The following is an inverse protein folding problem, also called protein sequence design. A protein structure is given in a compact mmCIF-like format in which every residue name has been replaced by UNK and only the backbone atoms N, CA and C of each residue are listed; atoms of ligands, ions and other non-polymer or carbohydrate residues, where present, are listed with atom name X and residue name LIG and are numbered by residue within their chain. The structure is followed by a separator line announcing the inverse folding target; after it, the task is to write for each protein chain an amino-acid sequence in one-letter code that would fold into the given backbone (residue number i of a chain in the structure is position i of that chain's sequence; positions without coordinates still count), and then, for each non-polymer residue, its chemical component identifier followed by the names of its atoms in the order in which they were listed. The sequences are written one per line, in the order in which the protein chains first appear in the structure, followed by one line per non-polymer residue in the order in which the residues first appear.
data_IF_749008182808
#
_entry.id   IF_749008182808
#
_cell.length_a   1.000
_cell.length_b   1.000
_cell.length_c   1.000
_cell.angle_alpha   90.00
_cell.angle_beta   90.00
_cell.angle_gamma   90.00
#
_symmetry.space_group_name_H-M   'P 1'
#
loop_
_entity.id
_entity.type
_entity.pdbx_description
1 polymer ?
#
# COMPACT_ATOMS: atom_id res chain seq x y z
N UNK A 1 -28.49 -34.37 31.12
CA UNK A 1 -27.11 -35.48 30.74
C UNK A 1 -26.12 -34.65 30.45
N UNK A 2 -25.06 -35.35 31.42
CA UNK A 2 -23.80 -34.90 31.56
C UNK A 2 -23.12 -35.42 30.03
N UNK A 3 -22.89 -34.27 29.05
CA UNK A 3 -21.74 -35.47 28.20
C UNK A 3 -20.14 -35.11 28.27
N UNK A 4 -20.15 -36.03 28.91
CA UNK A 4 -18.64 -36.64 28.92
C UNK A 4 -17.28 -36.24 27.51
N UNK A 5 -16.95 -35.76 28.12
CA UNK A 5 -15.86 -35.13 27.24
C UNK A 5 -14.45 -35.88 27.31
N UNK A 6 -13.89 -36.27 26.45
CA UNK A 6 -12.39 -36.98 26.07
C UNK A 6 -11.39 -36.41 26.85
N UNK A 7 -10.49 -36.87 27.56
CA UNK A 7 -9.11 -35.95 28.44
C UNK A 7 -8.25 -35.71 27.46
N UNK A 8 -7.89 -36.62 26.42
CA UNK A 8 -7.11 -36.40 25.10
C UNK A 8 -6.83 -35.18 24.28
N UNK A 9 -8.48 -34.96 23.81
CA UNK A 9 -9.21 -34.19 22.55
C UNK A 9 -10.05 -33.12 22.79
N UNK A 10 -10.60 -33.39 24.24
CA UNK A 10 -12.12 -32.62 24.33
C UNK A 10 -13.50 -32.85 23.66
N UNK A 11 -13.22 -34.12 22.73
CA UNK A 11 -14.35 -34.03 21.78
C UNK A 11 -15.24 -35.06 22.70
N UNK A 12 -17.01 -35.32 22.18
CA UNK A 12 -17.66 -35.98 22.51
C UNK A 12 -17.47 -37.33 22.55
N UNK A 13 -17.50 -38.11 24.13
CA UNK A 13 -17.78 -39.34 24.23
C UNK A 13 -19.04 -39.94 23.94
N UNK A 14 -19.21 -41.06 23.85
CA UNK A 14 -20.25 -42.00 23.47
C UNK A 14 -19.64 -43.45 24.02
N UNK A 15 -21.07 -44.09 24.94
CA UNK A 15 -20.83 -45.35 25.09
C UNK A 15 -21.37 -46.58 23.99
N UNK A 16 -20.21 -47.55 24.05
CA UNK A 16 -20.71 -48.70 23.40
C UNK A 16 -22.05 -49.65 23.74
N UNK A 17 -22.48 -49.60 23.01
CA UNK A 17 -24.18 -50.73 23.10
C UNK A 17 -23.93 -51.78 24.48
N UNK A 18 -22.88 -52.23 24.93
CA UNK A 18 -22.83 -53.31 26.27
C UNK A 18 -21.97 -52.04 27.25
N UNK A 19 -22.46 -50.75 27.22
CA UNK A 19 -22.33 -49.82 28.29
C UNK A 19 -20.89 -50.02 29.06
N UNK A 20 -19.82 -50.79 28.75
CA UNK A 20 -18.46 -51.23 29.62
C UNK A 20 -17.19 -50.52 28.97
N UNK A 21 -17.28 -49.77 27.63
CA UNK A 21 -16.27 -48.90 27.42
C UNK A 21 -16.94 -47.14 26.47
N UNK A 22 -16.39 -46.71 26.98
CA UNK A 22 -16.31 -45.19 26.43
C UNK A 22 -15.78 -44.50 25.54
N UNK A 23 -16.01 -44.40 23.96
CA UNK A 23 -15.31 -44.13 22.69
C UNK A 23 -15.51 -42.86 22.72
N UNK A 24 -14.24 -42.17 22.24
CA UNK A 24 -14.49 -40.62 21.80
C UNK A 24 -14.78 -40.59 20.52
N UNK A 25 -15.39 -40.18 19.85
CA UNK A 25 -16.30 -39.76 18.51
C UNK A 25 -14.69 -39.25 17.38
N UNK A 26 -14.36 -38.36 18.29
CA UNK A 26 -13.39 -37.42 17.28
C UNK A 26 -11.86 -38.27 16.75
N UNK A 27 -11.04 -39.01 18.51
CA UNK A 27 -10.21 -39.32 18.03
C UNK A 27 -10.16 -40.67 18.33
N UNK A 28 -10.79 -41.61 18.66
CA UNK A 28 -11.30 -43.12 18.95
C UNK A 28 -10.65 -43.58 19.65
N UNK A 29 -9.50 -42.75 21.28
CA UNK A 29 -9.48 -43.21 22.27
C UNK A 29 -11.18 -44.24 23.42
N UNK A 30 -10.40 -44.89 23.42
CA UNK A 30 -11.67 -45.90 24.23
C UNK A 30 -10.88 -45.85 25.65
N UNK A 31 -11.75 -45.84 26.50
CA UNK A 31 -11.57 -45.79 28.01
C UNK A 31 -12.80 -46.71 28.32
N UNK A 32 -12.55 -47.91 29.63
CA UNK A 32 -13.15 -48.72 29.85
C UNK A 32 -13.59 -48.40 31.26
N UNK A 33 -14.82 -48.50 31.62
CA UNK A 33 -15.63 -47.97 32.80
C UNK A 33 -15.69 -49.13 34.13
N UNK A 34 -15.00 -49.12 34.69
CA UNK A 34 -15.09 -50.17 35.90
C UNK A 34 -16.37 -49.82 36.76
N UNK A 35 -17.22 -51.38 36.62
CA UNK A 35 -18.41 -51.14 38.06
C UNK A 35 -18.39 -51.37 38.84
N UNK A 36 -18.60 -50.65 40.19
CA UNK A 36 -18.23 -50.80 42.05
C UNK A 36 -19.16 -52.29 41.88
N UNK A 37 -18.63 -52.69 42.58
CA UNK A 37 -18.67 -53.86 43.26
C UNK A 37 -19.98 -54.23 44.50
N UNK A 38 -20.82 -55.03 44.54
CA UNK A 38 -21.69 -55.35 45.71
C UNK A 38 -21.36 -55.94 46.76
N UNK A 39 -21.31 -55.36 47.95
CA UNK A 39 -21.02 -56.38 49.09
C UNK A 39 -22.01 -57.61 49.13
N UNK A 40 -21.28 -58.81 49.12
CA UNK A 40 -21.84 -60.15 49.34
C UNK A 40 -22.67 -60.40 50.80
N UNK A 41 -23.82 -60.25 50.97
CA UNK A 41 -24.24 -60.97 52.04
C UNK A 41 -23.94 -62.52 52.79
N UNK A 42 -23.01 -62.59 53.87
CA UNK A 42 -23.75 -64.17 54.11
C UNK A 42 -24.17 -65.02 55.42
N UNK A 43 -24.97 -65.55 55.32
CA UNK A 43 -25.92 -66.02 56.07
C UNK A 43 -25.26 -67.12 56.87
N UNK A 44 -24.88 -67.01 58.43
CA UNK A 44 -24.87 -68.46 59.06
C UNK A 44 -25.49 -68.42 60.04
N UNK A 45 -26.20 -69.42 60.08
CA UNK A 45 -27.08 -70.22 61.66
C UNK A 45 -26.60 -71.36 61.91
N UNK A 46 -27.71 -71.57 63.28
CA UNK A 46 -27.47 -72.51 64.11
C UNK A 46 -25.75 -72.26 64.92
N UNK A 47 -26.32 -72.65 66.86
CA UNK A 47 -27.15 -74.14 67.12
C UNK A 47 -26.82 -73.72 68.49
N UNK A 48 -27.78 -73.83 69.69
CA UNK A 48 -28.21 -73.87 71.10
C UNK A 48 -27.09 -74.87 71.22
N UNK A 49 -26.62 -74.67 72.72
CA UNK A 49 -27.41 -74.97 74.50
C UNK A 49 -26.07 -74.67 75.05
N UNK A 50 -27.06 -74.32 76.36
CA UNK A 50 -27.15 -74.91 78.14
C UNK A 50 -25.64 -74.51 78.32
N UNK A 51 -25.89 -74.43 79.80
CA UNK A 51 -26.57 -73.62 80.70
C UNK A 51 -25.95 -72.67 81.84
N UNK A 52 -26.93 -72.04 82.62
CA UNK A 52 -26.33 -71.65 84.05
C UNK A 52 -25.00 -71.67 84.61
N UNK A 53 -24.88 -70.35 84.93
CA UNK A 53 -24.36 -69.92 86.50
C UNK A 53 -23.08 -68.54 86.50
N UNK A 54 -24.08 -68.03 86.15
CA UNK A 54 -22.89 -66.48 87.00
C UNK A 54 -23.84 -65.09 86.57
N UNK A 55 -24.96 -64.93 87.35
CA UNK A 55 -25.58 -63.83 86.76
C UNK A 55 -25.05 -62.55 88.11
N UNK A 56 -23.87 -62.25 88.28
CA UNK A 56 -23.55 -61.19 88.54
C UNK A 56 -22.07 -60.84 87.57
N UNK A 57 -21.01 -62.18 87.34
CA UNK A 57 -20.08 -61.69 86.03
C UNK A 57 -20.82 -61.31 84.80
N UNK A 58 -21.75 -61.99 84.37
CA UNK A 58 -22.54 -62.12 82.94
C UNK A 58 -23.04 -60.35 82.79
N UNK A 59 -23.74 -59.92 84.43
CA UNK A 59 -24.26 -58.51 84.85
C UNK A 59 -23.18 -57.50 84.40
N UNK A 60 -22.25 -57.65 84.88
CA UNK A 60 -20.41 -57.06 84.79
C UNK A 60 -20.03 -56.59 83.68
N UNK A 61 -20.54 -57.76 82.75
CA UNK A 61 -20.01 -58.23 81.33
C UNK A 61 -20.78 -57.56 79.85
N UNK A 62 -21.74 -57.18 80.23
CA UNK A 62 -22.76 -56.57 79.71
C UNK A 62 -23.16 -55.35 79.98
N UNK A 63 -22.97 -54.72 81.47
CA UNK A 63 -22.77 -53.38 81.30
C UNK A 63 -21.73 -52.84 80.70
N UNK A 64 -20.74 -53.69 80.76
CA UNK A 64 -19.12 -53.35 80.35
C UNK A 64 -19.17 -52.82 79.02
N UNK A 65 -19.46 -54.27 77.53
CA UNK A 65 -19.74 -54.05 76.48
C UNK A 65 -20.88 -52.95 76.45
N UNK A 66 -21.87 -52.56 76.91
CA UNK A 66 -22.63 -51.76 77.29
C UNK A 66 -21.96 -49.95 77.13
N UNK A 67 -21.15 -49.79 78.23
CA UNK A 67 -20.42 -48.76 78.67
C UNK A 67 -19.53 -48.71 77.04
N UNK A 68 -18.46 -49.85 77.01
CA UNK A 68 -17.43 -49.47 75.76
C UNK A 68 -18.63 -48.80 73.99
N UNK A 69 -19.40 -49.76 73.95
CA UNK A 69 -20.12 -49.05 72.63
C UNK A 69 -20.95 -48.01 72.86
N UNK A 70 -21.49 -47.64 74.35
CA UNK A 70 -21.73 -45.91 74.46
C UNK A 70 -20.87 -45.09 74.32
N UNK A 71 -19.05 -45.36 74.88
CA UNK A 71 -18.05 -44.84 75.06
C UNK A 71 -17.64 -44.79 73.12
N UNK A 72 -18.15 -45.76 72.40
CA UNK A 72 -17.51 -45.94 70.63
C UNK A 72 -18.46 -45.10 70.10
N UNK A 73 -20.00 -45.30 70.45
CA UNK A 73 -20.61 -44.15 69.69
C UNK A 73 -20.38 -42.53 70.23
N UNK A 74 -20.25 -42.23 71.06
CA UNK A 74 -19.85 -41.37 71.62
C UNK A 74 -18.72 -40.04 70.64
N UNK A 75 -17.68 -40.86 70.66
CA UNK A 75 -16.80 -41.17 69.76
C UNK A 75 -16.18 -40.85 68.17
N UNK A 76 -17.39 -41.97 67.74
CA UNK A 76 -18.06 -41.82 66.45
C UNK A 76 -19.27 -41.07 66.24
N UNK A 77 -19.56 -40.10 66.93
CA UNK A 77 -20.34 -39.01 66.96
C UNK A 77 -19.70 -37.63 66.81
N UNK A 78 -18.98 -37.28 67.68
CA UNK A 78 -17.87 -36.29 67.93
C UNK A 78 -17.18 -36.34 66.58
N UNK A 79 -16.47 -37.90 66.33
CA UNK A 79 -16.23 -37.36 65.02
C UNK A 79 -16.91 -36.54 63.65
N UNK A 80 -17.99 -37.72 63.81
CA UNK A 80 -18.87 -37.09 62.91
C UNK A 80 -19.21 -35.12 62.80
N UNK A 81 -19.22 -34.67 64.10
CA UNK A 81 -19.91 -33.76 64.51
C UNK A 81 -18.32 -32.88 63.88
N UNK A 82 -17.04 -32.88 64.08
CA UNK A 82 -15.26 -32.58 63.45
C UNK A 82 -15.32 -32.73 61.94
N UNK A 83 -15.83 -33.55 61.48
CA UNK A 83 -15.60 -33.90 60.14
C UNK A 83 -17.07 -32.91 59.43
N UNK A 84 -18.23 -32.74 59.76
CA UNK A 84 -18.78 -31.64 59.77
C UNK A 84 -18.53 -30.49 59.70
N UNK A 85 -17.78 -29.86 61.64
CA UNK A 85 -17.33 -28.86 61.05
C UNK A 85 -16.29 -28.43 60.42
N UNK A 86 -15.29 -29.20 59.53
CA UNK A 86 -14.40 -28.75 58.91
C UNK A 86 -14.79 -28.96 57.06
N UNK A 87 -15.72 -29.84 57.33
CA UNK A 87 -16.65 -29.27 56.14
C UNK A 87 -17.07 -28.34 56.07
N UNK A 88 -17.64 -27.99 56.91
CA UNK A 88 -18.56 -25.99 56.53
C UNK A 88 -16.87 -24.93 56.41
N UNK A 89 -15.97 -25.25 57.42
CA UNK A 89 -14.89 -24.60 57.33
C UNK A 89 -14.07 -24.54 55.68
N UNK A 90 -14.02 -25.58 55.39
CA UNK A 90 -13.63 -25.72 54.09
C UNK A 90 -14.58 -25.17 52.63
N UNK A 91 -15.97 -25.50 52.84
CA UNK A 91 -16.80 -24.41 51.82
C UNK A 91 -16.86 -23.15 52.15
N UNK A 92 -16.49 -22.38 53.16
CA UNK A 92 -16.63 -20.80 54.06
C UNK A 92 -15.43 -20.44 53.24
N UNK A 93 -14.17 -21.12 53.43
CA UNK A 93 -13.12 -20.78 52.58
C UNK A 93 -12.91 -20.93 51.53
N UNK A 94 -13.62 -21.72 50.82
CA UNK A 94 -13.72 -22.13 49.35
C UNK A 94 -14.68 -20.63 48.51
N UNK A 95 -15.65 -20.16 49.00
CA UNK A 95 -16.72 -19.35 48.94
C UNK A 95 -15.95 -17.86 49.21
N UNK A 96 -14.95 -17.53 50.13
CA UNK A 96 -14.37 -16.75 50.70
C UNK A 96 -13.22 -16.43 49.16
N UNK A 97 -12.85 -17.70 48.65
CA UNK A 97 -11.71 -17.43 47.42
C UNK A 97 -12.69 -17.42 46.12
N UNK A 98 -13.66 -17.63 46.16
CA UNK A 98 -14.28 -17.72 45.03
C UNK A 98 -14.65 -16.17 45.10
N UNK A 99 -15.12 -15.67 46.28
CA UNK A 99 -15.48 -14.12 46.17
C UNK A 99 -14.53 -13.35 45.38
N UNK A 100 -13.55 -13.11 46.06
CA UNK A 100 -12.11 -12.52 45.98
C UNK A 100 -11.58 -12.94 44.09
N UNK A 101 -11.89 -14.59 44.26
CA UNK A 101 -11.27 -13.74 42.22
C UNK A 101 -12.52 -13.38 41.86
N UNK A 102 -14.08 -13.38 41.89
CA UNK A 102 -14.77 -12.85 41.65
C UNK A 102 -14.47 -10.89 41.33
N UNK A 103 -13.92 -10.69 42.54
CA UNK A 103 -13.44 -8.86 43.34
C UNK A 103 -12.28 -8.79 41.97
N UNK A 104 -11.28 -9.02 42.45
CA UNK A 104 -10.34 -9.32 41.29
C UNK A 104 -10.49 -9.03 39.77
N UNK A 105 -11.19 -10.15 39.34
CA UNK A 105 -11.66 -10.59 37.81
C UNK A 105 -12.47 -8.71 37.53
N UNK A 106 -13.36 -8.45 38.38
CA UNK A 106 -13.98 -7.28 38.21
C UNK A 106 -12.88 -5.90 38.48
N UNK A 107 -12.08 -5.59 39.21
CA UNK A 107 -11.30 -4.28 39.16
C UNK A 107 -10.33 -4.90 37.67
N UNK A 108 -9.73 -6.19 37.53
CA UNK A 108 -9.34 -6.60 36.21
C UNK A 108 -9.74 -6.03 35.04
N UNK A 109 -11.19 -6.09 34.62
CA UNK A 109 -11.69 -5.78 33.65
C UNK A 109 -11.83 -3.95 33.69
N UNK A 110 -11.99 -3.79 34.77
CA UNK A 110 -12.33 -2.25 34.64
C UNK A 110 -11.02 -1.96 34.15
N UNK A 111 -9.45 -1.96 34.53
CA UNK A 111 -8.46 -1.71 34.19
C UNK A 111 -7.83 -1.93 32.89
N UNK A 112 -8.41 -2.41 32.54
CA UNK A 112 -8.43 -3.40 30.84
C UNK A 112 -9.55 -2.53 30.28
N UNK A 113 -10.40 -2.08 30.34
CA UNK A 113 -11.11 -1.20 29.91
C UNK A 113 -10.63 0.37 29.62
N UNK A 114 -10.13 0.58 30.74
CA UNK A 114 -9.47 2.26 30.84
C UNK A 114 -8.06 2.38 29.98
N UNK A 115 -7.75 1.22 30.02
CA UNK A 115 -5.85 1.27 29.35
C UNK A 115 -6.42 1.36 28.00
N UNK A 116 -7.85 0.44 27.64
CA UNK A 116 -7.87 0.00 26.04
C UNK A 116 -8.66 1.73 25.75
N UNK A 117 -9.49 2.07 26.61
CA UNK A 117 -10.31 3.54 26.44
C UNK A 117 -9.02 4.78 26.09
N UNK A 118 -7.67 4.31 27.31
CA UNK A 118 -6.74 5.39 26.67
C UNK A 118 -5.99 5.14 25.49
N UNK A 119 -5.73 4.07 24.80
CA UNK A 119 -5.16 3.81 23.82
C UNK A 119 -5.83 4.43 22.69
N UNK A 120 -7.28 4.02 22.80
CA UNK A 120 -8.04 4.51 21.53
C UNK A 120 -8.27 6.08 21.54
N UNK A 121 -7.98 6.40 22.52
CA UNK A 121 -8.08 8.36 22.75
C UNK A 121 -6.51 8.54 22.46
N UNK A 122 -5.60 8.16 22.50
CA UNK A 122 -4.40 8.33 21.78
C UNK A 122 -4.03 8.70 20.59
N UNK A 123 -4.51 7.40 19.97
CA UNK A 123 -5.08 6.87 18.54
C UNK A 123 -5.48 7.55 18.35
N UNK A 124 -6.69 8.32 18.34
CA UNK A 124 -7.84 9.20 17.68
C UNK A 124 -6.93 10.35 17.47
N UNK A 125 -6.46 11.20 19.19
CA UNK A 125 -5.58 12.40 18.95
C UNK A 125 -4.58 12.21 18.10
N UNK A 126 -3.54 11.34 17.53
CA UNK A 126 -2.69 10.85 17.00
C UNK A 126 -3.13 11.29 15.32
N UNK A 127 -4.24 10.89 15.04
CA UNK A 127 -5.02 10.64 13.71
C UNK A 127 -5.25 11.87 13.74
N UNK A 128 -5.85 12.64 14.42
CA UNK A 128 -6.97 13.72 14.35
C UNK A 128 -5.15 15.21 14.07
N UNK A 129 -4.48 14.97 14.76
CA UNK A 129 -2.20 15.17 14.30
C UNK A 129 -2.36 15.57 12.93
N UNK A 130 -2.04 14.19 12.40
CA UNK A 130 -1.68 14.06 11.09
C UNK A 130 -2.57 14.20 10.09
N UNK A 131 -3.90 14.08 9.94
CA UNK A 131 -4.72 14.17 8.90
C UNK A 131 -5.28 16.01 9.00
N UNK A 132 -4.92 16.18 10.29
CA UNK A 132 -5.89 17.69 10.34
C UNK A 132 -5.41 18.81 10.55
N UNK A 133 -4.60 19.02 12.16
CA UNK A 133 -3.69 19.77 12.22
C UNK A 133 -2.39 20.27 11.61
N UNK A 134 -1.59 18.89 11.32
CA UNK A 134 -0.06 19.27 10.75
C UNK A 134 -0.62 19.84 9.18
N UNK A 135 -1.40 19.21 8.26
CA UNK A 135 -1.92 19.61 6.90
C UNK A 135 -2.52 21.66 7.21
N UNK A 136 -3.35 21.41 8.20
CA UNK A 136 -4.05 23.12 8.56
C UNK A 136 -2.50 23.98 8.58
N UNK A 137 -1.58 23.80 9.46
CA UNK A 137 -0.17 24.49 9.58
C UNK A 137 0.01 24.59 8.41
N UNK A 138 0.31 23.71 7.55
CA UNK A 138 1.50 23.92 6.28
C UNK A 138 0.51 24.26 5.16
N UNK A 139 -0.79 24.49 5.73
CA UNK A 139 -1.47 25.26 4.76
C UNK A 139 -1.38 26.45 4.90
N UNK A 140 -1.72 27.16 6.26
CA UNK A 140 -1.49 28.31 6.75
C UNK A 140 -0.27 29.19 5.89
N UNK A 141 0.90 28.37 6.44
CA UNK A 141 2.42 28.43 6.08
C UNK A 141 2.26 28.75 4.23
N UNK A 142 1.38 28.05 3.50
CA UNK A 142 1.59 28.46 2.38
C UNK A 142 0.86 29.29 1.74
N UNK A 143 0.17 29.54 2.23
CA UNK A 143 -1.33 30.78 1.96
C UNK A 143 -0.21 32.15 2.42
N UNK A 144 0.42 32.44 3.39
CA UNK A 144 1.12 33.19 4.50
C UNK A 144 2.83 33.86 2.91
N UNK A 145 3.46 32.04 2.33
CA UNK A 145 4.01 32.35 1.44
C UNK A 145 3.60 33.07 0.09
N UNK A 146 2.37 33.11 -0.19
CA UNK A 146 1.99 33.61 -1.44
C UNK A 146 2.21 34.94 -1.52
N UNK A 147 1.22 35.64 0.09
CA UNK A 147 1.57 36.59 0.69
C UNK A 147 2.82 37.56 0.55
N UNK A 148 3.65 36.62 1.10
CA UNK A 148 5.15 37.10 1.10
C UNK A 148 5.76 36.78 -0.39
N UNK A 149 4.98 36.75 -1.81
CA UNK A 149 5.54 36.60 -3.09
C UNK A 149 6.76 35.75 -3.12
N UNK A 150 6.63 34.55 -1.98
CA UNK A 150 7.72 33.13 -2.12
C UNK A 150 6.89 32.22 -2.79
N UNK A 151 6.54 32.32 -3.90
CA UNK A 151 6.04 31.40 -4.54
C UNK A 151 6.46 30.21 -4.94
N UNK A 152 8.05 29.58 -4.42
CA UNK A 152 8.31 28.28 -4.88
C UNK A 152 8.39 27.88 -3.65
N UNK A 153 8.32 27.99 -2.68
CA UNK A 153 7.69 27.74 -1.11
C UNK A 153 5.93 27.28 -0.78
N UNK A 154 5.70 28.51 -1.43
CA UNK A 154 4.17 28.26 -1.64
C UNK A 154 3.68 26.68 -2.54
N UNK A 155 4.27 27.06 -3.78
CA UNK A 155 4.01 25.70 -4.77
C UNK A 155 4.47 24.50 -3.95
N UNK A 156 5.55 23.78 -3.41
CA UNK A 156 5.86 23.31 -3.06
C UNK A 156 5.12 22.57 -2.01
N UNK A 157 5.03 23.58 -0.99
CA UNK A 157 3.90 23.51 0.13
C UNK A 157 2.32 22.60 0.03
N UNK A 158 2.22 23.82 -1.23
CA UNK A 158 0.55 23.51 -1.34
C UNK A 158 0.51 21.68 -2.25
N UNK A 159 1.27 21.39 -2.94
CA UNK A 159 2.17 20.28 -3.74
C UNK A 159 1.80 19.17 -2.65
N UNK A 160 2.50 19.19 -1.79
CA UNK A 160 2.30 18.19 -0.59
C UNK A 160 1.23 18.07 -0.10
N UNK A 161 0.55 18.90 0.41
CA UNK A 161 -0.92 18.97 1.05
C UNK A 161 -2.04 18.09 0.09
N UNK A 162 -1.61 18.53 -0.96
CA UNK A 162 -2.46 16.82 -2.36
C UNK A 162 -4.02 17.84 -1.91
N UNK A 163 -4.73 16.76 -1.52
CA UNK A 163 -6.27 16.92 -1.46
C UNK A 163 -6.66 17.92 -0.59
N UNK A 164 -5.91 18.22 0.73
CA UNK A 164 -6.32 19.10 1.66
C UNK A 164 -6.81 20.25 1.54
N UNK A 165 -8.19 20.74 1.52
CA UNK A 165 -8.68 21.50 1.18
C UNK A 165 -8.53 22.14 -0.13
N UNK A 166 -8.48 23.38 -0.80
CA UNK A 166 -7.83 23.80 -2.14
C UNK A 166 -6.32 23.69 -2.56
N UNK A 167 -5.46 22.96 -1.73
CA UNK A 167 -4.07 23.13 -2.12
C UNK A 167 -3.59 22.63 -3.40
N UNK A 168 -4.03 21.74 -3.85
CA UNK A 168 -4.06 21.27 -5.46
C UNK A 168 -4.62 21.96 -6.08
N UNK A 169 -5.94 23.10 -6.18
CA UNK A 169 -6.18 24.38 -7.11
C UNK A 169 -5.38 25.81 -7.11
N UNK A 170 -4.68 25.95 -5.81
CA UNK A 170 -3.32 26.87 -5.46
C UNK A 170 -2.53 26.73 -6.36
N UNK A 171 -1.91 25.21 -5.99
CA UNK A 171 -0.62 24.66 -6.75
C UNK A 171 -0.80 24.87 -7.87
N UNK A 172 -2.12 24.31 -8.68
CA UNK A 172 -1.93 24.58 -9.94
C UNK A 172 -2.29 26.41 -10.26
N UNK A 173 -2.61 26.98 -10.00
CA UNK A 173 -2.79 28.70 -10.05
C UNK A 173 -1.54 28.92 -10.12
N UNK A 174 -0.33 28.63 -9.01
CA UNK A 174 0.63 29.30 -9.19
C UNK A 174 1.60 28.88 -10.05
N UNK A 175 1.63 27.52 -10.30
CA UNK A 175 2.73 27.08 -11.52
C UNK A 175 2.03 27.27 -12.88
N UNK A 176 0.81 27.99 -13.19
CA UNK A 176 0.29 28.72 -13.85
C UNK A 176 0.89 30.07 -14.43
N UNK A 177 1.21 30.55 -13.30
CA UNK A 177 1.59 32.42 -13.14
C UNK A 177 2.72 32.22 -12.89
N UNK A 178 3.57 31.67 -12.31
CA UNK A 178 5.01 30.98 -11.69
C UNK A 178 5.39 29.80 -12.38
N UNK A 179 5.49 29.60 -13.63
CA UNK A 179 6.13 28.27 -13.88
C UNK A 179 7.80 28.19 -13.77
N UNK A 180 8.38 29.28 -13.17
CA UNK A 180 10.24 29.16 -13.36
C UNK A 180 10.23 28.43 -11.35
N UNK A 181 8.75 28.50 -10.63
CA UNK A 181 9.10 27.83 -9.54
C UNK A 181 8.42 25.74 -9.51
N UNK A 182 8.20 25.75 -10.88
CA UNK A 182 8.00 24.48 -11.58
C UNK A 182 9.01 23.41 -10.97
N UNK A 183 8.87 21.99 -10.56
CA UNK A 183 10.17 21.05 -10.01
C UNK A 183 9.98 19.85 -11.27
N UNK A 184 11.03 19.33 -11.33
CA UNK A 184 11.49 17.81 -12.17
C UNK A 184 9.59 16.93 -12.16
N UNK A 185 9.55 16.95 -13.13
CA UNK A 185 8.10 16.00 -13.19
C UNK A 185 6.76 16.82 -13.59
N UNK A 186 7.15 18.00 -12.82
CA UNK A 186 5.77 19.26 -12.92
C UNK A 186 5.44 19.13 -14.69
N UNK A 187 4.04 19.43 -14.67
CA UNK A 187 3.35 20.11 -16.22
C UNK A 187 3.49 21.59 -16.03
N UNK A 188 3.98 22.12 -16.98
CA UNK A 188 3.69 23.78 -17.42
C UNK A 188 3.10 24.07 -18.69
N UNK A 189 2.76 25.28 -18.52
CA UNK A 189 1.90 25.66 -19.72
C UNK A 189 3.11 26.42 -20.78
N UNK A 190 3.32 26.42 -22.07
CA UNK A 190 4.21 27.49 -22.65
C UNK A 190 3.67 27.67 -23.83
N UNK A 191 3.42 28.12 -24.97
CA UNK A 191 2.99 28.34 -25.77
C UNK A 191 1.76 28.00 -26.44
N UNK A 192 1.25 27.84 -28.17
CA UNK A 192 -0.08 27.82 -28.06
C UNK A 192 0.32 27.23 -29.17
N UNK A 193 -0.51 25.92 -29.87
CA UNK A 193 -0.35 25.08 -31.59
C UNK A 193 -1.93 24.43 -31.37
N UNK A 194 -2.12 24.28 -32.39
CA UNK A 194 -2.80 23.19 -32.80
C UNK A 194 -3.19 21.64 -31.99
N UNK A 195 -3.99 21.53 -31.24
CA UNK A 195 -4.34 20.08 -30.93
C UNK A 195 -5.37 19.22 -30.89
N UNK A 196 -6.88 19.70 -31.55
CA UNK A 196 -7.85 19.64 -31.27
C UNK A 196 -8.78 18.85 -32.55
N UNK A 197 -7.91 19.70 -33.43
CA UNK A 197 -8.41 20.02 -35.20
C UNK A 197 -9.56 20.83 -35.29
N UNK A 198 -9.74 21.78 -34.54
CA UNK A 198 -10.47 22.45 -34.39
C UNK A 198 -9.60 24.00 -34.53
N UNK A 199 -9.88 24.37 -35.95
CA UNK A 199 -9.51 25.76 -36.20
C UNK A 199 -10.18 27.03 -35.87
N UNK A 200 -11.56 26.87 -35.84
CA UNK A 200 -12.84 27.85 -35.03
C UNK A 200 -12.00 28.40 -33.82
N UNK A 201 -11.61 27.27 -33.31
CA UNK A 201 -11.60 27.65 -31.22
C UNK A 201 -10.52 28.69 -31.33
N UNK A 202 -9.22 28.29 -32.15
CA UNK A 202 -7.93 28.63 -32.21
C UNK A 202 -6.93 27.82 -31.48
N UNK A 203 -6.08 28.12 -31.38
CA UNK A 203 -4.77 27.05 -30.62
C UNK A 203 -4.42 26.85 -29.13
N UNK A 204 -4.48 25.95 -28.32
CA UNK A 204 -4.35 24.71 -27.29
C UNK A 204 -2.88 25.51 -26.55
N UNK A 205 -2.81 25.60 -25.57
CA UNK A 205 -1.82 25.82 -24.70
C UNK A 205 -1.34 24.66 -24.96
N UNK A 206 0.10 24.84 -24.44
CA UNK A 206 0.98 23.48 -25.42
C UNK A 206 1.05 22.90 -23.49
N UNK A 207 0.77 21.82 -23.22
CA UNK A 207 1.73 21.30 -21.66
C UNK A 207 2.78 20.87 -22.01
N UNK A 208 3.70 21.14 -21.08
CA UNK A 208 5.23 20.58 -21.09
C UNK A 208 5.81 19.78 -19.80
N UNK A 209 6.45 18.70 -19.71
CA UNK A 209 6.83 17.93 -18.65
C UNK A 209 8.10 18.58 -18.61
N UNK A 210 8.31 19.53 -17.67
CA UNK A 210 9.64 19.23 -16.81
C UNK A 210 10.84 17.76 -16.65
N UNK A 211 11.93 17.59 -17.38
CA UNK A 211 12.57 16.77 -17.36
C UNK A 211 13.87 17.00 -16.42
N UNK A 212 14.52 18.40 -16.60
CA UNK A 212 15.61 18.70 -15.71
C UNK A 212 15.79 19.74 -15.42
N UNK A 213 15.85 20.27 -14.41
CA UNK A 213 16.87 21.66 -14.09
C UNK A 213 18.14 21.75 -13.09
N UNK A 214 18.54 23.08 -13.88
CA UNK A 214 19.96 23.66 -13.42
C UNK A 214 20.08 24.18 -12.37
N UNK A 215 21.33 23.91 -12.15
CA UNK A 215 21.53 25.42 -10.89
C UNK A 215 21.04 26.92 -11.02
N UNK A 216 20.88 27.08 -12.45
CA UNK A 216 20.73 28.84 -12.80
C UNK A 216 19.11 28.63 -13.07
N UNK A 217 18.24 27.67 -12.45
CA UNK A 217 17.08 27.53 -12.92
C UNK A 217 16.69 27.87 -13.79
N UNK A 218 17.67 27.38 -15.06
CA UNK A 218 16.91 27.22 -16.74
C UNK A 218 16.31 25.17 -16.63
N UNK A 219 14.96 25.16 -17.21
CA UNK A 219 14.66 23.98 -17.04
C UNK A 219 14.60 22.93 -18.69
N UNK A 220 15.28 21.61 -18.61
CA UNK A 220 14.89 21.12 -19.95
C UNK A 220 13.36 20.74 -20.14
N UNK A 221 12.55 21.27 -20.77
CA UNK A 221 11.20 20.83 -20.96
C UNK A 221 10.49 19.67 -22.22
N UNK A 222 9.83 18.92 -22.20
CA UNK A 222 9.27 18.25 -23.41
C UNK A 222 7.57 18.30 -23.43
N UNK A 223 7.50 18.45 -24.54
CA UNK A 223 6.22 18.19 -24.56
C UNK A 223 5.25 16.97 -24.37
N UNK A 224 4.22 17.22 -23.49
CA UNK A 224 3.61 15.77 -22.70
C UNK A 224 3.05 15.01 -23.69
N UNK A 225 2.19 15.65 -25.01
CA UNK A 225 1.73 14.90 -26.08
C UNK A 225 3.02 15.32 -27.76
N UNK A 226 2.59 14.45 -28.61
CA UNK A 226 2.85 14.71 -29.62
C UNK A 226 2.34 15.27 -30.34
N UNK A 227 2.73 16.54 -31.00
CA UNK A 227 2.28 17.72 -31.39
C UNK A 227 1.81 18.24 -32.78
N UNK A 228 2.70 17.17 -33.34
CA UNK A 228 2.85 17.02 -34.96
C UNK A 228 3.11 15.61 -35.49
N UNK A 229 3.17 15.21 -36.76
CA UNK A 229 3.37 14.43 -37.21
C UNK A 229 4.32 14.59 -38.49
N UNK A 230 5.24 13.99 -38.98
CA UNK A 230 5.71 13.78 -40.32
C UNK A 230 7.48 13.03 -40.57
N UNK A 231 7.63 13.48 -41.52
CA UNK A 231 9.14 12.93 -42.53
C UNK A 231 10.02 13.36 -41.15
N UNK A 232 11.10 12.69 -40.79
CA UNK A 232 12.27 13.08 -40.46
C UNK A 232 13.21 14.18 -41.31
N UNK A 233 12.99 13.88 -42.63
CA UNK A 233 13.32 14.43 -43.80
C UNK A 233 13.14 14.37 -44.91
N UNK A 234 12.64 15.14 -45.90
CA UNK A 234 11.68 14.87 -47.23
C UNK A 234 12.30 14.12 -48.12
N UNK A 235 13.59 14.02 -48.26
CA UNK A 235 14.05 12.83 -49.29
C UNK A 235 15.07 11.66 -48.53
N UNK A 236 14.93 10.57 -49.88
CA UNK A 236 15.41 9.18 -49.21
C UNK A 236 17.14 9.63 -49.35
N UNK A 237 17.81 10.00 -47.95
CA UNK A 237 19.28 10.36 -48.48
C UNK A 237 19.89 10.14 -47.27
N UNK A 238 20.89 10.08 -47.04
CA UNK A 238 21.85 10.29 -45.89
C UNK A 238 21.82 11.48 -44.80
N UNK A 239 21.43 11.62 -44.01
CA UNK A 239 20.99 12.67 -43.36
C UNK A 239 21.38 12.63 -41.88
N UNK A 240 22.06 13.72 -40.88
CA UNK A 240 21.68 13.38 -39.85
C UNK A 240 21.39 14.64 -39.16
N UNK A 241 21.10 14.78 -37.92
CA UNK A 241 19.97 16.28 -36.91
C UNK A 241 20.59 17.65 -37.67
N UNK A 242 22.10 17.81 -38.05
CA UNK A 242 21.97 19.03 -38.01
C UNK A 242 21.31 19.40 -39.38
N UNK A 243 21.45 18.40 -40.72
CA UNK A 243 20.55 18.97 -41.78
C UNK A 243 19.17 18.56 -42.15
N UNK A 244 18.85 18.22 -41.47
CA UNK A 244 17.51 17.16 -41.49
C UNK A 244 16.32 18.35 -41.19
N UNK A 245 15.36 18.02 -42.04
CA UNK A 245 14.13 19.38 -42.55
C UNK A 245 13.24 19.29 -40.67
N UNK A 246 13.35 18.50 -40.19
CA UNK A 246 12.35 18.65 -38.74
C UNK A 246 12.85 19.18 -38.00
N UNK A 247 14.51 19.29 -37.83
CA UNK A 247 14.98 20.39 -37.19
C UNK A 247 15.09 22.02 -37.55
N UNK A 248 14.88 21.99 -39.30
CA UNK A 248 14.77 23.16 -39.68
C UNK A 248 13.47 23.69 -39.07
N UNK A 249 12.32 22.88 -39.21
CA UNK A 249 11.05 23.06 -39.01
C UNK A 249 10.69 23.85 -37.91
N UNK A 250 11.34 22.94 -36.53
CA UNK A 250 11.28 23.21 -35.01
C UNK A 250 11.91 24.54 -35.23
N UNK A 251 12.75 24.89 -35.41
CA UNK A 251 13.62 26.06 -34.93
C UNK A 251 13.12 27.25 -36.04
N UNK A 252 12.62 27.22 -37.01
CA UNK A 252 11.85 28.22 -37.87
C UNK A 252 10.49 28.06 -37.68
N UNK A 253 9.55 27.43 -38.13
CA UNK A 253 8.07 27.55 -38.25
C UNK A 253 7.33 27.02 -37.29
N UNK A 254 7.70 26.02 -36.45
CA UNK A 254 7.03 25.56 -34.84
C UNK A 254 7.27 27.01 -33.91
N UNK A 255 8.64 27.27 -33.92
CA UNK A 255 9.06 28.66 -32.92
C UNK A 255 8.01 29.59 -33.71
N UNK A 256 8.08 30.25 -35.01
CA UNK A 256 6.89 31.19 -35.18
C UNK A 256 5.51 31.26 -34.74
N UNK A 257 5.47 30.11 -35.11
CA UNK A 257 4.03 29.55 -34.98
C UNK A 257 3.14 29.25 -33.30
N UNK A 258 4.04 28.84 -32.78
CA UNK A 258 3.40 28.53 -30.89
C UNK A 258 3.77 29.32 -29.97
N UNK A 259 4.84 29.99 -30.17
CA UNK A 259 5.49 31.34 -29.34
C UNK A 259 5.46 32.57 -29.75
N UNK A 260 4.77 33.48 -28.28
CA UNK A 260 4.60 34.81 -29.00
C UNK A 260 5.90 35.44 -28.96
N UNK A 261 6.25 37.03 -29.03
CA UNK A 261 7.26 37.50 -28.62
C UNK A 261 7.92 37.50 -27.01
N UNK A 262 7.33 37.46 -25.92
CA UNK A 262 7.43 37.36 -25.25
C UNK A 262 8.46 36.05 -24.63
N UNK A 263 7.24 34.72 -25.37
CA UNK A 263 7.83 33.25 -24.67
C UNK A 263 8.78 33.02 -25.66
N UNK A 264 8.76 33.95 -26.77
CA UNK A 264 10.27 33.21 -27.54
C UNK A 264 11.58 33.67 -26.50
N UNK A 265 11.01 35.04 -25.88
CA UNK A 265 12.67 35.49 -24.88
C UNK A 265 12.44 34.30 -24.22
N UNK A 266 12.14 33.40 -23.57
CA UNK A 266 12.37 32.51 -22.68
C UNK A 266 12.69 31.47 -23.63
N UNK A 267 13.12 31.49 -24.43
CA UNK A 267 13.79 29.48 -25.07
C UNK A 267 15.10 29.92 -25.15
N UNK A 268 15.53 29.28 -24.90
CA UNK A 268 17.26 29.01 -24.90
C UNK A 268 17.56 28.58 -25.73
N UNK A 269 19.03 29.15 -26.56
CA UNK A 269 19.58 28.80 -27.66
C UNK A 269 21.07 27.61 -26.91
N UNK A 270 20.58 26.60 -26.85
CA UNK A 270 21.48 25.07 -26.26
C UNK A 270 22.67 24.69 -27.34
N UNK A 271 23.92 24.41 -26.78
CA UNK A 271 24.47 23.90 -27.80
C UNK A 271 23.89 21.92 -27.28
N UNK A 272 23.71 21.46 -28.17
CA UNK A 272 22.73 20.38 -28.50
C UNK A 272 24.14 19.07 -28.85
N UNK A 273 24.42 18.30 -27.88
CA UNK A 273 24.75 16.86 -28.69
C UNK A 273 24.56 16.19 -29.09
N UNK A 274 24.81 15.54 -30.33
CA UNK A 274 24.28 14.67 -31.50
C UNK A 274 24.90 13.55 -31.27
N UNK A 275 25.49 12.55 -30.28
CA UNK A 275 25.70 12.01 -30.03
C UNK A 275 24.60 10.63 -31.00
N UNK A 276 26.44 9.97 -31.41
CA UNK A 276 25.71 8.64 -32.50
C UNK A 276 24.98 7.68 -32.18
N UNK A 277 24.51 6.92 -32.93
CA UNK A 277 23.77 5.58 -32.33
C UNK A 277 25.22 4.46 -31.88
N UNK A 278 24.98 4.14 -30.53
CA UNK A 278 26.06 3.24 -29.58
C UNK A 278 26.23 1.73 -30.22
N UNK A 279 24.32 1.51 -29.93
CA UNK A 279 24.49 -0.14 -31.27
C UNK A 279 24.64 0.00 -31.96
N UNK A 280 25.01 0.66 -32.96
CA UNK A 280 25.11 0.47 -34.42
C UNK A 280 26.50 1.19 -34.67
N UNK A 281 27.10 1.91 -33.96
CA UNK A 281 28.21 3.02 -34.03
C UNK A 281 27.70 3.79 -35.02
N UNK A 282 26.98 4.62 -35.16
CA UNK A 282 27.05 5.51 -36.44
C UNK A 282 27.03 7.15 -35.90
N UNK A 283 27.33 7.60 -36.78
CA UNK A 283 27.63 8.89 -36.38
C UNK A 283 26.58 9.85 -36.24
N UNK A 284 26.18 10.85 -35.42
CA UNK A 284 25.24 11.48 -35.18
C UNK A 284 25.42 12.75 -36.12
N UNK A 285 26.46 12.99 -36.52
CA UNK A 285 27.02 14.65 -37.18
C UNK A 285 27.17 15.71 -36.18
N UNK A 286 27.83 16.79 -36.61
CA UNK A 286 27.78 17.70 -35.61
C UNK A 286 26.97 18.22 -35.03
N UNK A 287 27.76 18.78 -33.80
CA UNK A 287 26.86 19.28 -32.38
C UNK A 287 25.85 20.85 -32.84
N UNK A 288 24.86 21.38 -32.97
CA UNK A 288 24.21 22.09 -33.47
C UNK A 288 23.77 23.03 -32.34
N UNK A 289 23.64 23.85 -32.29
CA UNK A 289 22.88 25.26 -31.66
C UNK A 289 21.53 25.21 -31.59
N UNK A 290 20.84 24.86 -31.39
CA UNK A 290 19.02 24.87 -30.98
C UNK A 290 18.18 25.69 -30.51
N UNK A 291 17.09 25.90 -30.17
CA UNK A 291 16.34 26.55 -29.11
C UNK A 291 14.97 25.75 -29.14
N UNK A 292 14.83 24.83 -30.20
CA UNK A 292 14.22 23.51 -30.33
C UNK A 292 14.85 22.12 -30.90
N UNK A 293 14.48 21.00 -30.42
CA UNK A 293 15.32 19.87 -30.49
C UNK A 293 14.18 18.62 -29.98
N UNK A 294 14.50 17.42 -30.90
CA UNK A 294 13.86 16.39 -30.38
C UNK A 294 15.46 15.64 -29.52
N UNK A 295 14.44 14.63 -28.60
CA UNK A 295 15.62 14.27 -27.72
C UNK A 295 16.41 13.17 -28.33
N UNK A 296 17.93 13.20 -27.77
CA UNK A 296 18.54 11.95 -28.35
C UNK A 296 17.99 10.37 -27.39
N UNK A 297 18.78 9.37 -28.03
CA UNK A 297 18.37 8.16 -27.24
C UNK A 297 19.24 8.30 -26.00
N UNK A 298 20.67 8.75 -25.82
CA UNK A 298 20.66 9.08 -24.17
C UNK A 298 19.74 9.66 -23.12
N UNK A 299 19.70 10.76 -23.80
CA UNK A 299 18.36 11.87 -23.03
C UNK A 299 17.23 10.68 -23.09
N UNK A 300 16.58 10.25 -23.69
CA UNK A 300 15.28 9.72 -23.52
C UNK A 300 15.73 8.20 -22.97
N UNK A 301 16.91 7.77 -22.56
CA UNK A 301 17.19 7.03 -21.69
C UNK A 301 17.50 7.30 -19.95
N UNK A 302 17.84 8.48 -20.04
CA UNK A 302 18.17 9.43 -19.30
C UNK A 302 17.10 10.14 -18.32
N UNK A 303 16.22 11.00 -19.43
CA UNK A 303 15.13 11.80 -18.52
C UNK A 303 14.14 11.07 -18.25
N UNK A 304 13.48 9.85 -18.99
CA UNK A 304 12.62 8.98 -19.07
C UNK A 304 13.06 7.44 -18.98
N UNK A 305 13.68 7.37 -17.78
CA UNK A 305 14.58 5.73 -17.59
C UNK A 305 13.43 4.59 -18.03
N UNK A 306 12.28 4.50 -17.39
CA UNK A 306 11.34 3.88 -17.38
C UNK A 306 10.72 3.72 -19.22
N UNK A 307 10.26 2.67 -19.67
CA UNK A 307 9.49 2.34 -20.86
C UNK A 307 7.95 3.49 -20.78
N UNK A 308 7.93 2.83 -19.75
CA UNK A 308 6.10 3.47 -19.61
C UNK A 308 6.22 5.52 -19.23
N UNK A 309 7.49 6.10 -19.07
CA UNK A 309 7.72 7.38 -19.40
C UNK A 309 7.82 7.66 -20.45
N UNK A 310 8.05 7.42 -21.64
CA UNK A 310 8.46 7.17 -22.82
C UNK A 310 7.05 7.11 -23.83
N UNK A 311 6.19 6.56 -23.59
CA UNK A 311 4.68 6.28 -23.62
C UNK A 311 4.53 7.86 -24.45
N UNK A 312 3.86 8.06 -25.15
CA UNK A 312 3.43 9.16 -25.48
C UNK A 312 2.18 8.97 -26.68
N UNK A 313 1.34 9.59 -26.34
CA UNK A 313 -0.14 9.79 -26.77
C UNK A 313 -0.38 11.45 -27.90
N UNK A 314 -0.47 11.07 -29.19
CA UNK A 314 -0.49 12.25 -30.08
C UNK A 314 -1.96 13.04 -30.10
N UNK A 315 -1.55 14.41 -30.47
CA UNK A 315 -3.04 15.05 -30.19
C UNK A 315 -3.73 14.84 -31.70
N UNK A 316 -5.29 15.17 -31.04
CA UNK A 316 -5.76 14.95 -32.23
C UNK A 316 -5.69 15.74 -33.33
N UNK A 317 -4.94 16.59 -33.97
CA UNK A 317 -4.50 17.40 -34.68
C UNK A 317 -3.06 16.33 -35.23
N UNK A 318 -2.56 16.01 -34.84
CA UNK A 318 -0.98 15.30 -35.04
C UNK A 318 -1.56 13.94 -35.71
N UNK A 319 -2.55 13.06 -34.99
CA UNK A 319 -3.40 11.88 -35.75
C UNK A 319 -3.70 11.92 -37.07
N UNK A 320 -4.34 13.44 -37.45
CA UNK A 320 -5.05 13.47 -38.53
C UNK A 320 -3.81 13.82 -39.79
N UNK A 321 -2.20 14.10 -39.72
CA UNK A 321 -1.19 13.20 -40.66
C UNK A 321 -0.62 12.31 -40.27
N UNK A 322 -1.35 11.25 -39.88
CA UNK A 322 -1.12 10.21 -39.93
C UNK A 322 0.26 9.37 -39.86
N UNK A 323 0.21 8.35 -39.03
CA UNK A 323 1.40 7.49 -38.28
C UNK A 323 0.83 5.97 -37.40
N UNK A 324 2.06 5.38 -37.66
CA UNK A 324 1.29 4.08 -36.64
C UNK A 324 0.64 4.33 -35.24
N UNK A 325 -0.31 4.09 -34.68
CA UNK A 325 -0.68 4.48 -33.67
C UNK A 325 -1.38 3.40 -32.67
N UNK A 326 -1.43 3.23 -31.23
CA UNK A 326 -2.26 2.50 -30.60
C UNK A 326 -4.17 3.05 -30.98
N UNK A 327 -4.56 1.60 -31.38
CA UNK A 327 -5.91 2.03 -31.35
C UNK A 327 -6.94 2.72 -30.46
N UNK A 328 -6.42 2.01 -29.05
CA UNK A 328 -7.58 2.33 -27.45
C UNK A 328 -6.79 3.38 -27.05
N UNK A 329 -5.25 3.35 -26.81
CA UNK A 329 -4.36 4.69 -26.00
C UNK A 329 -4.39 5.58 -27.04
N UNK A 330 -4.10 5.84 -27.75
CA UNK A 330 -3.81 6.34 -28.96
C UNK A 330 -2.20 6.71 -28.59
N UNK A 331 -1.54 5.74 -27.84
CA UNK A 331 0.10 5.83 -27.76
C UNK A 331 0.56 5.48 -29.10
N UNK A 332 1.97 6.43 -29.46
CA UNK A 332 2.61 6.83 -30.75
C UNK A 332 4.00 6.85 -30.66
N UNK A 333 4.27 6.06 -32.06
CA UNK A 333 6.00 6.41 -32.59
C UNK A 333 5.80 7.79 -32.82
N UNK A 334 7.28 8.07 -31.68
CA UNK A 334 7.56 9.73 -32.19
C UNK A 334 9.21 9.37 -31.85
N UNK A 335 9.39 10.68 -33.05
CA UNK A 335 11.20 10.86 -33.23
C UNK A 335 12.19 10.82 -32.62
N UNK A 336 13.28 10.35 -32.12
CA UNK A 336 14.17 10.67 -31.89
C UNK A 336 15.48 11.47 -32.72
N UNK A 337 16.72 12.94 -32.11
CA UNK A 337 17.23 12.83 -33.16
C UNK A 337 18.39 12.16 -33.70
N UNK A 338 19.00 11.29 -32.78
CA UNK A 338 19.86 10.25 -33.22
C UNK A 338 19.16 8.97 -34.41
N UNK A 339 20.57 9.00 -35.04
CA UNK A 339 20.44 8.20 -36.33
C UNK A 339 19.98 6.67 -35.63
N UNK A 340 19.45 6.36 -37.36
CA UNK A 340 18.87 4.62 -36.86
C UNK A 340 20.38 3.89 -36.97
N UNK A 341 20.00 2.78 -37.76
CA UNK A 341 21.01 1.83 -37.76
C UNK A 341 22.30 2.07 -39.26
N UNK A 342 21.50 3.27 -39.93
CA UNK A 342 22.45 3.59 -40.94
C UNK A 342 21.67 5.03 -40.90
N UNK A 343 22.22 6.09 -41.74
CA UNK A 343 21.95 7.38 -41.83
C UNK A 343 20.71 7.79 -43.02
N UNK A 344 20.28 6.85 -43.33
CA UNK A 344 18.92 6.67 -43.74
C UNK A 344 17.94 6.30 -43.17
N UNK A 345 18.19 6.28 -42.19
CA UNK A 345 16.90 5.73 -40.77
C UNK A 345 17.41 6.83 -39.55
N UNK A 346 16.29 7.28 -38.97
CA UNK A 346 16.34 7.77 -37.18
C UNK A 346 15.84 7.26 -36.61
N UNK A 347 16.42 7.65 -35.27
CA UNK A 347 15.88 6.32 -34.06
C UNK A 347 14.36 6.63 -33.50
N UNK A 348 13.69 6.07 -32.96
CA UNK A 348 12.39 6.59 -32.61
C UNK A 348 12.22 6.01 -31.10
N UNK A 349 10.94 6.32 -30.83
CA UNK A 349 10.31 5.48 -29.85
C UNK A 349 9.21 4.75 -30.47
N UNK A 350 8.67 3.24 -29.84
CA UNK A 350 7.45 3.06 -30.12
C UNK A 350 6.27 2.71 -29.64
N UNK A 351 5.46 2.71 -29.83
CA UNK A 351 3.89 2.86 -29.38
C UNK A 351 3.67 2.06 -27.66
N UNK A 352 4.73 1.42 -27.44
CA UNK A 352 5.22 0.77 -26.20
C UNK A 352 6.29 1.41 -25.94
N UNK A 353 6.78 2.54 -25.85
CA UNK A 353 7.52 3.08 -24.92
C UNK A 353 9.26 2.65 -25.26
N UNK A 354 9.30 1.37 -25.51
CA UNK A 354 11.00 0.68 -26.19
C UNK A 354 11.66 2.17 -27.57
N UNK A 355 12.91 2.64 -27.28
CA UNK A 355 13.61 2.72 -28.45
C UNK A 355 14.14 2.04 -29.24
N UNK A 356 13.72 2.47 -30.95
CA UNK A 356 13.83 1.74 -31.69
C UNK A 356 15.18 2.26 -32.18
N UNK A 357 16.15 1.60 -32.11
CA UNK A 357 17.31 2.20 -32.56
C UNK A 357 17.95 1.58 -33.95
N UNK A 358 17.19 0.51 -34.36
CA UNK A 358 17.20 0.25 -36.00
C UNK A 358 16.44 1.92 -36.69
N UNK A 359 15.99 2.44 -35.75
CA UNK A 359 15.43 3.79 -36.48
C UNK A 359 14.29 3.20 -37.52
N UNK A 360 13.78 4.30 -37.86
CA UNK A 360 12.73 4.58 -39.09
C UNK A 360 13.66 5.68 -40.33
N UNK A 361 12.85 4.57 -41.17
CA UNK A 361 13.50 5.30 -42.64
C UNK A 361 12.94 6.91 -42.57
N UNK A 362 13.72 7.68 -43.14
CA UNK A 362 13.82 9.16 -43.09
C UNK A 362 12.55 10.12 -43.69
N UNK A 363 12.41 9.39 -44.82
CA UNK A 363 11.53 9.96 -46.04
C UNK A 363 10.69 9.52 -45.84
N UNK A 364 10.68 7.85 -45.62
CA UNK A 364 9.33 7.39 -46.57
C UNK A 364 8.13 7.38 -45.01
N UNK A 365 8.65 6.92 -43.78
CA UNK A 365 7.89 6.47 -43.10
C UNK A 365 7.36 8.17 -42.05
N UNK A 366 6.59 8.42 -41.65
CA UNK A 366 6.19 9.51 -40.42
C UNK A 366 6.00 8.74 -39.59
N UNK A 367 6.89 9.67 -38.47
CA UNK A 367 6.40 9.68 -37.17
C UNK A 367 5.69 10.61 -36.47
N UNK A 368 5.68 10.93 -34.80
CA UNK A 368 5.36 11.88 -34.30
C UNK A 368 6.29 12.64 -34.00
N UNK A 369 6.07 13.83 -33.54
CA UNK A 369 7.11 14.61 -33.39
C UNK A 369 6.44 15.39 -31.68
N UNK A 370 7.92 15.17 -31.05
CA UNK A 370 7.67 15.63 -29.02
C UNK A 370 8.85 16.39 -29.18
N UNK A 371 8.57 17.54 -29.40
CA UNK A 371 9.84 18.50 -29.09
C UNK A 371 10.30 18.68 -27.70
N UNK A 372 11.29 19.20 -27.53
CA UNK A 372 12.10 19.57 -26.15
C UNK A 372 12.66 20.75 -26.10
N UNK A 373 12.80 21.41 -25.25
CA UNK A 373 13.90 22.84 -25.12
C UNK A 373 14.23 23.18 -23.60
N UNK A 374 15.29 23.41 -23.64
CA UNK A 374 15.87 24.34 -22.43
C UNK A 374 15.24 25.66 -22.92
N UNK A 375 14.49 25.90 -21.21
CA UNK A 375 14.04 27.51 -21.30
C UNK A 375 14.58 28.44 -19.91
N UNK A 376 14.33 29.34 -19.77
CA UNK A 376 15.05 30.20 -18.47
C UNK A 376 13.71 31.00 -18.55
N UNK A 377 12.60 31.39 -17.38
CA UNK A 377 11.81 32.13 -17.50
C UNK A 377 12.38 33.18 -15.86
N UNK A 378 12.12 34.39 -16.48
CA UNK A 378 12.39 35.47 -15.75
C UNK A 378 11.43 36.34 -14.56
#
# INVERSE_FOLDING_TARGET
MSILKCEMCGGTVVLEENGSVAVCEYCGTRKAISQPEKPAVDTINKTHKEEKNNSQADAFYIENERRKTEEANARAQQARLEAEAQRLERERLSEKKRLKRKERSKILKKKILTIFLAIVAISALGFLTVTVIIPSVKYNSAVKAVEAKNYEEAYITFKSLYKFKDSQVKAEAIIKEHPEVAQIGDIIYLGAYEQDNNFSNGKEEIEWKVLDKDANGKMLIVSRYAIDCGNYHSSPKQITWENSDIRKWLNNDFIATAFSSKEKSYLQTSTIDNSGNPDYKINGGNNTKDRVFLLSIDEAKRYLPKTVDRICIATKYAQTKGSELDSITRACRWWLRSPGSTLYSASSVKIDGFILQLGTPVSIDKSFIRPAMWIEIK
#
